data_IF_163873529422
#
_entry.id   IF_163873529422
#
_cell.length_a   1.000
_cell.length_b   1.000
_cell.length_c   1.000
_cell.angle_alpha   90.00
_cell.angle_beta   90.00
_cell.angle_gamma   90.00
#
_symmetry.space_group_name_H-M   'P 1'
#
loop_
_entity.id
_entity.type
_entity.pdbx_description
1 polymer ?
#
# COMPACT_ATOMS: atom_id res chain seq x y z
N UNK A 1 2.91 -31.77 14.64
CA UNK A 1 3.45 -30.45 14.55
C UNK A 1 1.81 -30.03 13.88
N UNK A 2 1.32 -29.22 14.57
CA UNK A 2 0.10 -27.96 14.17
C UNK A 2 0.40 -27.08 13.53
N UNK A 3 0.43 -26.97 12.13
CA UNK A 3 0.69 -25.76 11.62
C UNK A 3 -0.16 -24.83 11.97
N UNK A 4 -0.24 -23.88 12.54
CA UNK A 4 -1.45 -23.15 12.88
C UNK A 4 -1.34 -22.08 11.71
N UNK A 5 -2.57 -22.32 10.86
CA UNK A 5 -2.46 -20.95 9.82
C UNK A 5 -2.80 -20.15 9.98
N UNK A 6 -2.77 -19.45 11.78
CA UNK A 6 -2.28 -18.07 12.11
C UNK A 6 -1.04 -17.60 11.90
N UNK A 7 0.15 -18.30 11.76
CA UNK A 7 1.48 -17.91 11.11
C UNK A 7 1.71 -17.54 10.03
N UNK A 8 0.70 -18.23 9.17
CA UNK A 8 0.28 -17.54 7.73
C UNK A 8 -0.76 -16.68 7.25
N UNK A 9 -1.44 -16.43 8.34
CA UNK A 9 -2.25 -15.31 7.98
C UNK A 9 -3.04 -14.92 9.25
N UNK A 10 -1.79 -13.85 10.22
CA UNK A 10 -2.54 -13.64 11.06
C UNK A 10 -3.14 -12.63 11.51
N UNK A 11 -4.43 -12.41 10.31
CA UNK A 11 -5.42 -11.35 10.27
C UNK A 11 -6.72 -12.26 11.14
N UNK A 12 -6.53 -13.89 11.48
CA UNK A 12 -7.45 -14.83 11.94
C UNK A 12 -7.18 -15.11 13.52
N UNK A 13 -6.11 -14.02 14.20
CA UNK A 13 -6.21 -13.87 15.39
C UNK A 13 -6.79 -12.12 15.64
N UNK A 14 -7.49 -11.62 15.21
CA UNK A 14 -7.81 -10.35 15.12
C UNK A 14 -8.99 -10.26 16.24
N UNK A 15 -9.45 -9.44 16.93
CA UNK A 15 -11.15 -9.48 17.64
C UNK A 15 -12.20 -10.16 16.97
N UNK A 16 -12.75 -10.76 17.26
CA UNK A 16 -14.05 -11.12 16.68
C UNK A 16 -14.62 -9.62 16.20
N UNK A 17 -15.44 -9.24 15.28
CA UNK A 17 -16.35 -8.19 15.66
C UNK A 17 -17.56 -8.04 15.90
N UNK A 18 -17.95 -7.31 16.95
CA UNK A 18 -19.22 -6.88 17.84
C UNK A 18 -19.75 -5.71 17.19
N UNK A 19 -21.46 -5.32 17.47
CA UNK A 19 -21.81 -4.47 16.59
C UNK A 19 -20.98 -3.10 17.60
N UNK A 20 -20.68 -2.81 18.50
CA UNK A 20 -20.13 -1.97 18.58
C UNK A 20 -18.74 -1.52 18.16
N UNK A 21 -18.10 -2.35 18.01
CA UNK A 21 -16.64 -2.70 17.29
C UNK A 21 -16.64 -1.57 16.07
N UNK A 22 -17.90 -2.69 14.94
CA UNK A 22 -18.00 -2.50 13.72
C UNK A 22 -18.12 -0.85 13.56
N UNK A 23 -18.92 -0.48 14.35
CA UNK A 23 -19.49 1.26 14.53
C UNK A 23 -18.28 1.72 14.45
N UNK A 24 -17.26 1.82 15.65
CA UNK A 24 -16.13 2.48 15.67
C UNK A 24 -15.20 2.00 14.22
N UNK A 25 -15.21 0.92 13.77
CA UNK A 25 -14.11 0.87 12.79
C UNK A 25 -15.26 1.52 11.17
N UNK A 26 -16.19 1.05 11.44
CA UNK A 26 -16.67 2.05 10.10
C UNK A 26 -16.54 3.40 10.15
N UNK A 27 -16.69 4.31 11.25
CA UNK A 27 -16.56 5.75 11.16
C UNK A 27 -14.97 5.68 11.06
N UNK A 28 -14.07 5.17 11.76
CA UNK A 28 -12.34 5.30 11.30
C UNK A 28 -12.08 5.02 10.06
N UNK A 29 -12.55 3.97 9.25
CA UNK A 29 -12.14 4.12 8.17
C UNK A 29 -12.89 4.68 7.02
N UNK A 30 -14.26 5.31 7.39
CA UNK A 30 -14.57 6.55 6.62
C UNK A 30 -13.73 7.80 7.18
N UNK A 31 -13.10 8.32 8.10
CA UNK A 31 -11.89 9.15 8.60
C UNK A 31 -10.82 9.05 7.69
N UNK A 32 -10.38 7.90 8.10
CA UNK A 32 -9.36 7.08 6.88
C UNK A 32 -9.08 7.78 5.68
N UNK A 33 -10.36 7.25 4.99
CA UNK A 33 -10.58 7.25 3.59
C UNK A 33 -10.65 8.36 3.11
N UNK A 34 -11.16 9.43 3.92
CA UNK A 34 -11.24 10.98 3.62
C UNK A 34 -10.10 11.82 3.29
N UNK A 35 -8.83 10.95 4.22
CA UNK A 35 -8.06 11.74 3.98
C UNK A 35 -7.09 10.99 3.11
N UNK A 36 -6.91 9.52 2.97
CA UNK A 36 -5.95 9.04 2.24
C UNK A 36 -6.43 8.58 0.18
N UNK A 37 -7.76 9.54 0.04
CA UNK A 37 -7.89 9.57 -1.13
C UNK A 37 -7.27 10.75 -2.07
N UNK A 38 -7.30 11.99 -1.20
CA UNK A 38 -6.64 13.55 -1.77
C UNK A 38 -5.18 13.47 -1.60
N UNK A 39 -4.49 12.48 -0.41
CA UNK A 39 -3.07 12.50 -0.64
C UNK A 39 -3.00 11.56 -1.10
N UNK A 40 -3.25 10.27 -1.61
CA UNK A 40 -2.45 9.26 -2.57
C UNK A 40 -2.62 9.82 -3.75
N UNK A 41 -3.78 10.35 -4.28
CA UNK A 41 -3.79 11.60 -5.48
C UNK A 41 -2.57 12.25 -5.47
N UNK A 42 -2.59 13.44 -4.58
CA UNK A 42 -1.44 14.48 -4.43
C UNK A 42 0.30 13.02 -4.46
N UNK A 43 0.36 12.32 -4.26
CA UNK A 43 1.04 11.45 -3.80
C UNK A 43 1.94 10.89 -5.53
N UNK A 44 0.95 10.59 -6.04
CA UNK A 44 0.99 10.11 -7.34
C UNK A 44 1.59 11.54 -8.81
N UNK A 45 1.52 12.51 -8.14
CA UNK A 45 1.67 13.80 -8.84
C UNK A 45 3.04 13.86 -8.43
N UNK A 46 3.48 13.54 -7.06
CA UNK A 46 5.12 13.75 -6.56
C UNK A 46 5.51 12.95 -7.46
N UNK A 47 5.26 11.23 -7.68
CA UNK A 47 6.01 10.59 -8.20
C UNK A 47 5.86 10.93 -9.87
N UNK A 48 5.45 11.65 -10.16
CA UNK A 48 5.35 11.80 -12.12
C UNK A 48 4.37 11.18 -12.87
N UNK A 49 3.39 10.56 -12.08
CA UNK A 49 1.99 9.29 -12.31
C UNK A 49 0.71 9.81 -12.73
N UNK A 50 0.35 9.39 -13.56
CA UNK A 50 -0.99 9.58 -13.97
C UNK A 50 -1.83 9.45 -12.27
N UNK A 51 -3.05 10.63 -12.01
CA UNK A 51 -3.48 10.98 -10.78
C UNK A 51 -4.12 9.22 -10.40
N UNK A 52 -4.92 8.73 -11.05
CA UNK A 52 -5.45 7.55 -10.92
C UNK A 52 -4.48 6.50 -9.97
N UNK A 53 -3.67 6.48 -10.88
CA UNK A 53 -2.21 5.16 -9.75
C UNK A 53 -2.06 5.31 -8.55
N UNK A 54 -2.49 6.95 -7.91
CA UNK A 54 -2.79 7.18 -6.51
C UNK A 54 -3.68 6.18 -5.38
N UNK A 55 -5.16 5.97 -6.23
CA UNK A 55 -5.72 5.24 -5.74
C UNK A 55 -5.79 3.77 -5.76
N UNK A 56 -5.25 3.33 -6.78
CA UNK A 56 -4.15 2.05 -7.55
C UNK A 56 -3.36 1.28 -5.75
N UNK A 57 -2.37 2.64 -5.72
CA UNK A 57 -1.14 1.92 -4.76
C UNK A 57 -1.62 2.25 -3.41
N UNK A 58 -2.64 3.14 -3.31
CA UNK A 58 -3.44 3.12 -1.28
C UNK A 58 -4.32 1.76 -1.40
N UNK A 59 -4.97 1.25 -2.48
CA UNK A 59 -6.09 0.27 -1.99
C UNK A 59 -5.31 -1.17 -2.64
N UNK A 60 -5.15 -1.13 -3.31
CA UNK A 60 -3.88 -2.72 -3.79
C UNK A 60 -3.31 -2.92 -2.58
N UNK A 61 -2.47 -2.33 -2.10
CA UNK A 61 -1.87 -2.60 -1.07
C UNK A 61 -2.29 -2.70 0.30
N UNK A 62 -3.08 -2.29 0.96
CA UNK A 62 -4.16 -2.52 1.74
C UNK A 62 -5.19 -3.35 1.35
N UNK A 63 -5.66 -4.02 0.64
CA UNK A 63 -5.96 -5.30 0.48
C UNK A 63 -4.97 -6.69 1.04
N UNK A 64 -3.73 -6.44 0.43
CA UNK A 64 -2.81 -7.30 0.24
C UNK A 64 -2.22 -7.37 2.04
N UNK A 65 -2.52 -6.44 2.46
CA UNK A 65 -1.75 -6.04 3.77
C UNK A 65 -3.02 -7.09 5.02
N UNK A 66 -3.87 -6.55 4.64
CA UNK A 66 -4.84 -7.07 5.43
C UNK A 66 -4.72 -8.80 5.97
N UNK A 67 -4.42 -9.59 4.35
CA UNK A 67 -3.91 -10.95 4.75
C UNK A 67 -3.00 -11.38 6.02
N UNK A 68 -1.86 -10.47 5.42
CA UNK A 68 -0.77 -10.85 6.21
C UNK A 68 -0.74 -9.55 7.52
N UNK A 69 -1.65 -9.24 8.01
CA UNK A 69 -1.58 -7.99 9.11
C UNK A 69 -1.43 -8.58 9.95
N UNK A 70 -0.72 -8.99 11.44
CA UNK A 70 -0.92 -8.84 12.40
C UNK A 70 -1.87 -8.00 13.51
N UNK A 71 -1.21 -7.06 12.94
CA UNK A 71 -2.34 -5.56 13.69
C UNK A 71 -3.41 -5.05 13.33
N UNK A 72 -4.80 -4.85 13.63
CA UNK A 72 -5.98 -4.53 13.41
C UNK A 72 -5.95 -3.34 12.66
N UNK A 73 -4.90 -2.39 13.02
CA UNK A 73 -4.70 -0.80 13.25
C UNK A 73 -3.24 -0.79 11.58
N UNK A 74 -2.92 -1.60 11.15
CA UNK A 74 -2.33 -1.33 10.13
C UNK A 74 -3.14 -0.41 8.90
N UNK A 75 -2.40 0.34 8.80
CA UNK A 75 -2.59 1.40 7.33
C UNK A 75 -1.07 1.58 6.28
N UNK A 76 -1.37 0.94 5.12
CA UNK A 76 -0.38 0.94 3.86
C UNK A 76 -1.16 1.51 2.70
N UNK A 77 -0.09 2.50 2.15
CA UNK A 77 -0.05 3.23 1.04
C UNK A 77 0.91 3.92 0.57
N UNK A 78 1.15 4.88 -0.27
CA UNK A 78 2.06 5.66 -0.92
C UNK A 78 2.50 6.64 0.34
N UNK A 79 3.61 7.26 0.40
CA UNK A 79 4.15 8.53 1.22
C UNK A 79 4.71 8.74 0.28
N UNK A 80 4.53 10.20 0.48
CA UNK A 80 5.16 11.53 -0.19
C UNK A 80 6.72 10.87 -0.07
N UNK A 81 7.51 10.14 0.87
CA UNK A 81 8.93 10.32 0.49
C UNK A 81 9.04 9.04 -0.61
N UNK A 82 8.42 8.23 -0.37
CA UNK A 82 8.70 7.36 -1.66
C UNK A 82 8.41 7.39 -2.96
N UNK A 83 7.02 8.09 -3.22
CA UNK A 83 6.38 9.07 -4.45
C UNK A 83 7.71 9.86 -5.03
N UNK A 84 8.07 10.89 -3.75
CA UNK A 84 9.92 11.58 -4.31
C UNK A 84 10.87 10.80 -5.12
N UNK A 85 11.28 9.78 -4.36
CA UNK A 85 12.43 8.37 -4.69
C UNK A 85 11.71 7.72 -6.32
N UNK A 86 10.18 7.25 -6.36
CA UNK A 86 10.04 7.34 -7.24
C UNK A 86 10.58 8.24 -8.53
N UNK A 87 9.70 9.13 -8.44
CA UNK A 87 9.81 9.82 -9.23
C UNK A 87 11.45 10.31 -9.53
N UNK A 88 12.50 10.39 -8.52
CA UNK A 88 13.84 10.70 -8.59
C UNK A 88 14.74 9.65 -9.84
N UNK A 89 14.20 8.51 -9.10
CA UNK A 89 14.60 7.19 -10.13
C UNK A 89 14.24 7.05 -11.23
N UNK A 90 13.43 7.53 -11.73
CA UNK A 90 12.87 7.69 -13.45
C UNK A 90 13.09 8.75 -13.98
N UNK A 91 13.86 9.96 -13.64
CA UNK A 91 14.38 11.01 -13.86
C UNK A 91 15.78 10.88 -14.81
N UNK A 92 15.17 11.21 -16.03
CA UNK A 92 16.25 11.28 -17.27
C UNK A 92 16.20 9.53 -18.01
N UNK A 93 15.02 8.92 -17.64
CA UNK A 93 14.90 7.55 -18.02
C UNK A 93 13.69 7.47 -19.57
N UNK A 94 12.77 8.38 -18.69
CA UNK A 94 11.64 8.69 -19.37
C UNK A 94 11.20 9.97 -19.06
N UNK A 95 9.71 10.44 -20.08
CA UNK A 95 9.19 11.50 -19.50
C UNK A 95 8.09 11.64 -18.74
N UNK A 96 7.70 12.16 -17.60
CA UNK A 96 6.26 11.84 -16.72
C UNK A 96 5.03 11.93 -17.49
N UNK A 97 4.52 11.07 -17.03
CA UNK A 97 2.74 10.88 -17.45
C UNK A 97 2.87 9.47 -18.73
N UNK A 98 3.87 9.44 -19.63
CA UNK A 98 4.12 8.85 -20.92
C UNK A 98 3.69 7.05 -20.13
N UNK A 99 3.08 6.21 -21.03
CA UNK A 99 3.20 4.81 -20.33
C UNK A 99 4.65 4.27 -20.12
N UNK A 100 5.96 4.59 -21.26
CA UNK A 100 6.87 4.32 -20.71
C UNK A 100 7.34 4.20 -19.11
N UNK A 101 7.11 5.81 -18.56
CA UNK A 101 7.36 5.96 -17.46
C UNK A 101 6.36 4.98 -16.48
N UNK A 102 5.00 4.80 -16.47
CA UNK A 102 4.34 3.68 -15.48
C UNK A 102 5.06 2.66 -15.69
N UNK A 103 5.70 2.33 -17.09
CA UNK A 103 5.92 0.60 -17.23
C UNK A 103 7.43 0.23 -15.99
N UNK A 104 7.99 1.36 -16.08
CA UNK A 104 9.52 1.56 -15.40
C UNK A 104 9.19 1.67 -13.93
N UNK A 105 8.17 2.54 -13.33
CA UNK A 105 7.95 2.65 -11.83
C UNK A 105 6.83 1.12 -11.68
N UNK A 106 6.36 0.79 -12.23
CA UNK A 106 5.84 -0.81 -12.29
C UNK A 106 7.00 -2.20 -11.58
N UNK A 107 7.99 -1.97 -12.65
CA UNK A 107 9.34 -2.83 -12.43
C UNK A 107 10.29 -2.49 -11.22
N UNK A 108 10.08 -0.86 -10.59
CA UNK A 108 10.55 -0.47 -9.97
C UNK A 108 9.98 -1.19 -8.41
N UNK A 109 8.89 -1.11 -8.31
CA UNK A 109 7.87 -1.42 -7.57
C UNK A 109 8.08 -2.89 -7.23
N UNK A 110 7.97 -3.80 -8.64
CA UNK A 110 8.35 -5.07 -8.08
C UNK A 110 9.51 -5.43 -7.62
N UNK A 111 10.76 -4.77 -8.54
CA UNK A 111 12.20 -4.71 -7.48
C UNK A 111 12.27 -4.51 -6.03
N UNK A 112 11.74 -3.94 -6.00
CA UNK A 112 12.01 -3.26 -4.27
C UNK A 112 11.03 -4.44 -3.74
N UNK A 113 10.08 -4.68 -4.01
CA UNK A 113 8.84 -5.80 -3.33
C UNK A 113 9.70 -7.28 -3.32
N UNK A 114 10.60 -7.55 -4.21
CA UNK A 114 11.15 -8.42 -4.15
C UNK A 114 11.97 -8.36 -2.81
N UNK A 115 13.02 -7.64 -2.94
CA UNK A 115 14.29 -7.17 -2.33
C UNK A 115 13.48 -7.30 -0.70
N UNK A 116 12.39 -6.49 -0.40
CA UNK A 116 11.63 -6.64 0.80
C UNK A 116 11.45 -7.97 1.15
N UNK A 117 10.75 -9.01 0.22
CA UNK A 117 10.60 -10.65 0.67
C UNK A 117 11.77 -11.26 1.20
N UNK A 118 13.42 -10.65 -0.31
CA UNK A 118 14.21 -11.75 0.50
C UNK A 118 14.50 -11.21 1.70
N UNK A 119 14.77 -9.70 2.09
CA UNK A 119 15.20 -9.22 3.40
C UNK A 119 14.62 -9.88 4.34
N UNK A 120 12.98 -9.85 4.86
CA UNK A 120 12.22 -10.48 5.31
C UNK A 120 12.07 -11.70 5.88
N UNK A 121 13.09 -12.59 4.58
CA UNK A 121 12.90 -14.26 4.20
C UNK A 121 14.41 -14.68 5.45
N UNK A 122 15.66 -13.81 4.98
CA UNK A 122 16.93 -13.89 5.94
C UNK A 122 17.01 -13.53 7.36
#
# INVERSE_FOLDING_TARGET
MRFSLQRWLPFLAWPRPDAALMRGEISAGLTVAMIIVPQSVAYATLAGMPLVTGIYASFLPALVALLWSASPRLSVGPTALSSLLVGASLTGLAAPGEGQWVELAVWLALMAGVMQIVLGAL
#
